data_IF_701889148793
#
_entry.id   IF_701889148793
#
_cell.length_a   1.000
_cell.length_b   1.000
_cell.length_c   1.000
_cell.angle_alpha   90.00
_cell.angle_beta   90.00
_cell.angle_gamma   90.00
#
_symmetry.space_group_name_H-M   'P 1'
#
loop_
_entity.id
_entity.type
_entity.pdbx_description
1 polymer ?
#
# COMPACT_ATOMS: atom_id res chain seq x y z
N UNK A 1 -10.86 24.11 -7.85
CA UNK A 1 -10.12 23.18 -8.54
C UNK A 1 -9.97 21.57 -7.74
N UNK A 2 -11.07 21.14 -8.44
CA UNK A 2 -11.27 19.88 -7.86
C UNK A 2 -9.80 18.99 -7.24
N UNK A 3 -9.99 18.53 -6.32
CA UNK A 3 -8.67 17.86 -5.40
C UNK A 3 -8.82 16.75 -5.99
N UNK A 4 -8.07 16.52 -7.24
CA UNK A 4 -8.00 15.00 -7.96
C UNK A 4 -7.63 13.92 -6.80
N UNK A 5 -7.92 13.25 -5.61
CA UNK A 5 -7.33 12.38 -4.94
C UNK A 5 -6.08 11.70 -5.80
N UNK A 6 -4.97 11.54 -4.92
CA UNK A 6 -4.42 10.20 -5.84
C UNK A 6 -4.77 8.88 -5.59
N UNK A 7 -5.09 8.32 -6.39
CA UNK A 7 -5.36 6.60 -6.60
C UNK A 7 -4.40 5.88 -7.47
N UNK A 8 -4.62 4.68 -7.48
CA UNK A 8 -3.86 3.82 -8.05
C UNK A 8 -3.77 4.17 -9.56
N UNK A 9 -4.32 5.10 -10.08
CA UNK A 9 -4.48 5.35 -11.78
C UNK A 9 -3.83 6.47 -12.16
N UNK A 10 -4.28 7.66 -10.90
CA UNK A 10 -3.63 8.49 -10.90
C UNK A 10 -1.67 9.12 -10.39
N UNK A 11 -1.98 8.04 -9.31
CA UNK A 11 -0.21 7.92 -9.41
C UNK A 11 0.68 7.55 -10.13
N UNK A 12 0.76 7.06 -11.08
CA UNK A 12 1.69 6.28 -12.26
C UNK A 12 1.97 8.22 -13.30
N UNK A 13 0.75 9.34 -13.07
CA UNK A 13 1.29 10.76 -13.79
C UNK A 13 1.90 11.21 -12.68
N UNK A 14 1.93 11.14 -11.05
CA UNK A 14 2.58 11.91 -10.78
C UNK A 14 3.97 11.35 -10.31
N UNK A 15 3.75 10.47 -9.82
CA UNK A 15 5.17 9.29 -9.34
C UNK A 15 5.35 8.16 -9.92
N UNK A 16 5.59 7.87 -11.08
CA UNK A 16 5.76 6.84 -11.87
C UNK A 16 7.12 5.69 -11.10
N UNK A 17 7.63 5.73 -10.89
CA UNK A 17 8.58 5.03 -10.24
C UNK A 17 8.00 4.13 -8.62
N UNK A 18 7.15 5.56 -8.31
CA UNK A 18 6.48 4.78 -6.92
C UNK A 18 5.16 3.98 -7.74
N UNK A 19 4.34 3.77 -8.55
CA UNK A 19 3.21 3.40 -8.81
C UNK A 19 4.08 1.69 -9.47
N UNK A 20 5.15 1.96 -10.30
CA UNK A 20 5.74 0.62 -10.57
C UNK A 20 6.46 0.06 -9.46
N UNK A 21 7.10 0.10 -8.53
CA UNK A 21 7.37 -0.15 -7.30
C UNK A 21 6.21 -0.77 -6.43
N UNK A 22 5.09 -0.26 -6.33
CA UNK A 22 3.84 -0.32 -5.86
C UNK A 22 3.01 -1.97 -6.45
N UNK A 23 3.46 -1.92 -7.82
CA UNK A 23 2.70 -3.26 -8.05
C UNK A 23 3.84 -4.24 -8.16
N UNK A 24 4.75 -3.80 -8.82
CA UNK A 24 5.91 -4.87 -9.14
C UNK A 24 6.87 -5.27 -7.82
N UNK A 25 7.07 -4.64 -6.84
CA UNK A 25 7.43 -4.86 -5.40
C UNK A 25 7.13 -5.45 -4.60
N UNK A 26 5.83 -4.38 -4.25
CA UNK A 26 5.07 -4.47 -3.35
C UNK A 26 3.86 -5.74 -3.33
N UNK A 27 3.36 -5.36 -4.17
CA UNK A 27 1.87 -6.36 -4.28
C UNK A 27 2.55 -7.63 -5.51
N UNK A 28 3.92 -7.05 -6.53
CA UNK A 28 4.27 -8.52 -7.50
C UNK A 28 5.18 -9.40 -6.45
N UNK A 29 5.58 -9.13 -5.49
CA UNK A 29 6.61 -9.92 -4.80
C UNK A 29 6.08 -10.07 -3.53
N UNK A 30 6.30 -8.96 -2.69
CA UNK A 30 6.40 -8.94 -0.91
C UNK A 30 5.31 -9.61 -0.71
N UNK A 31 4.36 -9.05 -1.12
CA UNK A 31 3.07 -9.38 -0.54
C UNK A 31 2.42 -10.96 -1.15
N UNK A 32 3.07 -11.60 -2.19
CA UNK A 32 3.18 -12.67 -2.83
C UNK A 32 4.07 -13.99 -2.19
N UNK A 33 4.83 -13.20 -1.58
CA UNK A 33 5.49 -14.60 -0.67
C UNK A 33 4.78 -15.59 0.27
N UNK A 34 4.96 -16.63 0.37
CA UNK A 34 4.18 -17.92 0.86
C UNK A 34 4.95 -18.15 2.13
N UNK A 35 5.69 -17.52 2.83
CA UNK A 35 6.30 -17.65 4.24
C UNK A 35 5.12 -17.18 5.23
N UNK A 36 4.11 -16.20 4.69
CA UNK A 36 2.81 -15.65 5.78
C UNK A 36 1.29 -15.33 4.78
N UNK A 37 0.61 -15.98 5.55
CA UNK A 37 -0.27 -15.70 5.24
C UNK A 37 -0.86 -14.42 4.66
N UNK A 38 -1.82 -14.10 3.88
CA UNK A 38 -2.34 -12.54 3.65
C UNK A 38 -3.07 -12.39 4.65
N UNK A 39 -3.86 -13.13 5.38
CA UNK A 39 -4.79 -12.55 7.16
C UNK A 39 -3.30 -12.16 8.02
N UNK A 40 -2.10 -12.85 8.00
CA UNK A 40 -0.94 -12.40 8.94
C UNK A 40 -0.08 -10.53 8.16
N UNK A 41 0.33 -11.04 7.11
CA UNK A 41 0.30 -10.02 6.12
C UNK A 41 -0.57 -8.46 6.52
N UNK A 42 -1.66 -9.21 6.91
CA UNK A 42 -2.96 -7.57 6.93
C UNK A 42 -2.70 -7.62 8.41
N UNK A 43 -2.30 -8.19 9.70
CA UNK A 43 -2.38 -8.08 10.99
C UNK A 43 -1.40 -7.24 11.06
N UNK A 44 0.34 -7.66 10.62
CA UNK A 44 1.27 -7.23 10.93
C UNK A 44 0.87 -5.45 10.25
N UNK A 45 1.12 -5.35 8.95
CA UNK A 45 0.64 -3.64 8.64
C UNK A 45 -0.64 -2.77 9.19
N UNK A 46 -1.35 -3.28 10.07
CA UNK A 46 -2.57 -2.58 10.73
C UNK A 46 -1.43 -2.44 12.10
N UNK A 47 -0.67 -3.21 12.39
CA UNK A 47 -0.64 -3.13 13.53
C UNK A 47 1.08 -2.10 13.10
N UNK A 48 1.30 -2.57 12.70
CA UNK A 48 2.73 -1.28 12.14
C UNK A 48 1.98 0.25 11.82
N UNK A 49 0.86 0.20 11.29
CA UNK A 49 0.12 1.50 11.04
C UNK A 49 -0.69 2.29 12.07
N UNK A 50 -0.81 1.38 13.44
CA UNK A 50 -0.93 1.40 14.37
C UNK A 50 -0.18 2.38 15.28
N UNK A 51 0.65 1.25 15.85
CA UNK A 51 1.94 2.15 16.19
C UNK A 51 2.32 3.32 15.86
N UNK A 52 2.76 3.40 14.06
CA UNK A 52 3.16 4.83 14.10
C UNK A 52 2.01 5.60 13.73
N UNK A 53 0.76 5.69 13.97
CA UNK A 53 0.12 6.93 14.81
C UNK A 53 -0.55 7.12 13.02
N UNK A 54 -0.40 6.35 11.75
CA UNK A 54 -0.52 6.13 10.53
C UNK A 54 -2.25 5.96 10.27
N UNK A 55 -3.01 6.57 10.71
CA UNK A 55 -4.35 6.04 11.40
C UNK A 55 -5.25 6.47 9.97
N UNK A 56 -4.86 7.73 9.64
CA UNK A 56 -5.45 7.75 7.83
C UNK A 56 -5.19 6.66 6.69
N UNK A 57 -4.21 5.93 6.82
CA UNK A 57 -3.97 4.92 5.99
C UNK A 57 -4.70 3.88 6.42
N UNK A 58 -5.66 3.32 7.51
CA UNK A 58 -6.33 2.05 8.11
C UNK A 58 -7.28 1.26 7.05
N UNK A 59 -8.14 2.80 6.27
CA UNK A 59 -9.59 2.56 5.89
C UNK A 59 -8.88 2.03 4.13
N UNK A 60 -7.86 1.77 4.09
CA UNK A 60 -6.97 1.86 2.83
C UNK A 60 -6.50 0.59 2.63
N UNK A 61 -6.37 -0.35 4.07
CA UNK A 61 -5.54 -1.78 4.42
C UNK A 61 -6.66 -2.81 4.28
#
# INVERSE_FOLDING_TARGET
>A
MENSAVNRNTLAAIAPKLAELTETVLFGDIWARRDLSPRERSLITLSALTALGKTQQLPWH
#
